data_IF_085344370977
#
_entry.id   IF_085344370977
#
_cell.length_a   1.000
_cell.length_b   1.000
_cell.length_c   1.000
_cell.angle_alpha   90.00
_cell.angle_beta   90.00
_cell.angle_gamma   90.00
#
_symmetry.space_group_name_H-M   'P 1'
#
loop_
_entity.id
_entity.type
_entity.pdbx_description
1 polymer ?
#
# COMPACT_ATOMS: atom_id res chain seq x y z
N UNK A 1 -14.89 -11.97 3.37
CA UNK A 1 -13.23 -11.71 4.56
C UNK A 1 -13.99 -12.53 5.09
N UNK A 2 -12.79 -13.51 6.07
CA UNK A 2 -12.57 -14.03 6.83
C UNK A 2 -12.58 -13.38 8.30
N UNK A 3 -13.54 -14.18 9.20
CA UNK A 3 -14.03 -13.44 10.16
C UNK A 3 -13.31 -13.20 11.64
N UNK A 4 -11.93 -13.84 11.67
CA UNK A 4 -10.88 -13.32 12.24
C UNK A 4 -10.39 -12.05 12.16
N UNK A 5 -10.38 -11.75 10.31
CA UNK A 5 -9.31 -10.56 10.33
C UNK A 5 -10.78 -9.70 10.71
N UNK A 6 -11.95 -9.88 10.41
CA UNK A 6 -12.94 -9.08 10.66
C UNK A 6 -13.45 -8.21 12.26
N UNK A 7 -12.39 -9.38 13.13
CA UNK A 7 -12.79 -8.94 14.70
C UNK A 7 -11.74 -8.40 14.56
N UNK A 8 -10.22 -8.38 14.03
CA UNK A 8 -8.90 -7.80 13.90
C UNK A 8 -9.05 -6.11 13.82
N UNK A 9 -9.91 -5.59 12.81
CA UNK A 9 -10.18 -4.98 12.24
C UNK A 9 -10.96 -3.84 13.03
N UNK A 10 -12.01 -4.73 13.37
CA UNK A 10 -13.14 -4.23 14.82
C UNK A 10 -12.21 -3.66 16.00
N UNK A 11 -12.04 -4.55 16.44
CA UNK A 11 -10.47 -4.26 17.82
C UNK A 11 -9.32 -3.13 17.17
N UNK A 12 -8.94 -3.16 15.87
CA UNK A 12 -7.80 -1.76 15.69
C UNK A 12 -8.92 -0.79 15.66
N UNK A 13 -10.27 -0.15 14.73
CA UNK A 13 -11.22 0.29 14.92
C UNK A 13 -11.45 0.77 16.79
N UNK A 14 -11.34 0.30 17.24
CA UNK A 14 -11.53 0.57 18.37
C UNK A 14 -10.60 1.13 19.25
N UNK A 15 -9.25 0.15 19.24
CA UNK A 15 -8.37 0.61 19.63
C UNK A 15 -7.69 2.39 19.05
N UNK A 16 -8.27 2.64 17.80
CA UNK A 16 -8.37 4.03 17.45
C UNK A 16 -8.92 5.03 18.05
N UNK A 17 -10.39 4.48 18.10
CA UNK A 17 -11.18 5.32 19.00
C UNK A 17 -10.58 6.16 19.77
N UNK A 18 -10.47 4.75 20.70
CA UNK A 18 -9.72 5.17 22.40
C UNK A 18 -8.84 6.20 22.39
N UNK A 19 -7.86 5.88 20.96
CA UNK A 19 -6.73 6.90 21.50
C UNK A 19 -6.91 7.88 21.13
N UNK A 20 -7.95 8.44 20.20
CA UNK A 20 -8.15 9.80 19.98
C UNK A 20 -9.00 10.76 20.75
N UNK A 21 -10.22 9.71 21.61
CA UNK A 21 -10.89 10.49 23.00
C UNK A 21 -9.82 10.51 24.24
N UNK A 22 -8.60 9.90 23.56
CA UNK A 22 -8.07 9.71 24.97
C UNK A 22 -8.18 9.01 26.56
N UNK A 23 -9.00 7.77 26.21
CA UNK A 23 -9.68 7.45 27.35
C UNK A 23 -8.57 6.37 28.05
N UNK A 24 -8.11 6.66 29.28
CA UNK A 24 -7.65 6.11 29.90
C UNK A 24 -8.25 4.22 30.24
N UNK A 25 -7.13 3.07 30.04
CA UNK A 25 -7.33 1.90 30.01
C UNK A 25 -8.36 1.70 31.96
N UNK A 26 -7.57 2.65 32.56
CA UNK A 26 -8.46 2.35 33.93
C UNK A 26 -9.66 2.75 34.20
N UNK A 27 -10.54 2.88 33.30
CA UNK A 27 -11.81 3.62 32.98
C UNK A 27 -12.66 2.72 32.92
N UNK A 28 -12.14 1.71 32.20
CA UNK A 28 -13.00 0.48 31.91
C UNK A 28 -14.30 0.77 31.44
N UNK A 29 -14.08 1.84 30.26
CA UNK A 29 -15.52 2.00 29.27
C UNK A 29 -15.44 0.49 28.47
N UNK A 30 -17.25 0.09 28.52
CA UNK A 30 -17.36 -1.08 27.10
C UNK A 30 -17.55 0.20 25.97
N UNK A 31 -17.11 -1.11 24.94
CA UNK A 31 -16.64 -0.60 23.75
C UNK A 31 -18.29 0.26 23.30
N UNK A 32 -19.28 -0.51 23.57
CA UNK A 32 -20.73 0.47 22.78
C UNK A 32 -20.58 1.56 23.74
N UNK A 33 -20.15 2.04 24.82
CA UNK A 33 -19.99 3.52 25.45
C UNK A 33 -18.81 4.22 25.01
N UNK A 34 -17.87 3.70 24.33
CA UNK A 34 -17.05 4.33 23.21
C UNK A 34 -17.40 4.66 22.08
N UNK A 35 -18.88 3.79 21.49
CA UNK A 35 -19.02 4.67 19.94
C UNK A 35 -20.22 5.38 20.33
N UNK A 36 -20.94 5.51 21.11
CA UNK A 36 -21.63 6.50 21.64
C UNK A 36 -20.89 8.12 21.79
N UNK A 37 -20.30 7.63 22.70
CA UNK A 37 -19.49 9.22 23.00
C UNK A 37 -18.49 9.80 21.61
N UNK A 38 -17.96 8.71 20.91
CA UNK A 38 -17.35 9.23 19.72
C UNK A 38 -18.93 9.81 18.54
N UNK A 39 -19.79 9.45 18.74
CA UNK A 39 -21.04 9.11 17.94
C UNK A 39 -20.63 8.75 16.79
N UNK A 40 -20.15 7.34 16.75
CA UNK A 40 -19.57 7.08 15.35
C UNK A 40 -20.53 5.44 15.45
N UNK A 41 -20.52 5.04 14.22
CA UNK A 41 -20.56 3.42 13.88
C UNK A 41 -20.08 2.76 13.37
N UNK A 42 -18.99 1.49 14.14
CA UNK A 42 -18.59 0.46 13.18
C UNK A 42 -18.71 0.52 11.61
N UNK A 43 -17.68 1.18 10.56
CA UNK A 43 -17.43 1.87 9.42
C UNK A 43 -16.45 1.45 8.65
N UNK A 44 -15.36 0.99 9.37
CA UNK A 44 -14.03 0.46 8.73
C UNK A 44 -14.23 -0.34 7.60
N UNK A 45 -14.65 -1.76 8.49
CA UNK A 45 -15.10 -3.11 7.81
C UNK A 45 -15.28 -3.01 6.24
N UNK A 46 -16.49 -2.13 6.33
CA UNK A 46 -17.75 -1.84 5.11
C UNK A 46 -16.81 -0.93 4.34
N UNK A 47 -16.28 -0.11 4.64
CA UNK A 47 -15.29 0.65 4.19
C UNK A 47 -14.23 0.19 3.22
N UNK A 48 -13.67 -0.81 3.86
CA UNK A 48 -12.88 -2.07 2.89
C UNK A 48 -13.09 -2.73 2.17
N UNK A 49 -14.26 -3.38 2.46
CA UNK A 49 -14.88 -4.15 1.66
C UNK A 49 -15.61 -2.98 0.39
N UNK A 50 -16.11 -2.19 1.01
CA UNK A 50 -16.48 -1.18 -0.55
C UNK A 50 -15.25 -0.65 -1.58
N UNK A 51 -13.88 -1.30 -1.08
CA UNK A 51 -12.87 -0.73 -1.52
C UNK A 51 -12.46 -1.74 -2.47
N UNK A 52 -13.03 -2.61 -2.05
CA UNK A 52 -12.27 -4.22 -2.75
C UNK A 52 -13.11 -4.47 -3.61
N UNK A 53 -14.24 -3.81 -3.41
CA UNK A 53 -15.62 -4.23 -4.71
C UNK A 53 -15.28 -3.18 -6.06
N UNK A 54 -15.06 -2.16 -5.57
CA UNK A 54 -14.71 -1.40 -6.53
C UNK A 54 -13.48 -1.29 -7.54
N UNK A 55 -12.22 -1.92 -6.58
CA UNK A 55 -11.09 -2.32 -7.22
C UNK A 55 -10.81 -3.52 -8.07
N UNK A 56 -11.68 -4.64 -7.36
CA UNK A 56 -12.51 -5.43 -8.00
C UNK A 56 -13.51 -5.22 -9.56
N UNK A 57 -14.26 -4.64 -9.40
CA UNK A 57 -15.05 -3.70 -10.35
C UNK A 57 -14.35 -3.20 -11.65
N UNK A 58 -13.17 -2.63 -10.99
CA UNK A 58 -12.05 -1.46 -12.17
C UNK A 58 -11.21 -2.95 -12.94
N UNK A 59 -10.84 -3.65 -12.24
CA UNK A 59 -10.01 -4.99 -12.58
C UNK A 59 -10.62 -6.06 -13.70
N UNK A 60 -11.93 -6.29 -13.06
CA UNK A 60 -13.21 -6.78 -14.20
C UNK A 60 -12.91 -5.99 -16.13
N UNK A 61 -13.22 -4.72 -15.66
CA UNK A 61 -13.72 -3.77 -16.60
C UNK A 61 -12.52 -4.04 -17.75
N UNK A 62 -10.91 -3.63 -17.01
CA UNK A 62 -10.47 -3.67 -18.35
C UNK A 62 -9.37 -4.87 -18.70
N UNK A 63 -10.05 -5.61 -18.44
CA UNK A 63 -10.05 -7.23 -19.06
C UNK A 63 -8.65 -8.00 -18.50
N UNK A 64 -7.84 -7.42 -17.63
CA UNK A 64 -6.60 -7.84 -17.07
C UNK A 64 -7.29 -8.73 -15.98
N UNK A 65 -8.09 -9.25 -15.95
CA UNK A 65 -7.99 -10.74 -14.74
C UNK A 65 -7.96 -11.71 -15.30
N UNK A 66 -7.74 -12.04 -16.47
CA UNK A 66 -7.01 -13.28 -16.81
C UNK A 66 -5.74 -13.31 -16.87
N UNK A 67 -5.04 -12.39 -17.54
CA UNK A 67 -3.79 -12.24 -17.06
C UNK A 67 -3.51 -11.82 -15.88
N UNK A 68 -3.73 -11.67 -14.78
CA UNK A 68 -3.06 -11.51 -13.71
C UNK A 68 -3.17 -12.89 -12.82
N UNK A 69 -3.98 -13.69 -13.51
CA UNK A 69 -4.19 -15.11 -12.83
C UNK A 69 -3.34 -16.08 -13.23
N UNK A 70 -3.35 -15.67 -14.71
CA UNK A 70 -2.12 -16.57 -15.54
C UNK A 70 -0.82 -16.16 -14.97
N UNK A 71 -0.34 -15.03 -15.02
CA UNK A 71 0.77 -14.63 -14.44
C UNK A 71 0.89 -14.07 -13.30
N UNK A 72 0.19 -14.17 -12.02
CA UNK A 72 0.31 -13.80 -10.91
C UNK A 72 1.25 -12.69 -10.39
N UNK A 73 1.38 -11.51 -11.46
CA UNK A 73 2.05 -10.03 -11.81
C UNK A 73 0.74 -9.55 -11.48
N UNK A 74 1.13 -8.53 -10.60
CA UNK A 74 0.21 -6.98 -10.79
C UNK A 74 1.28 -6.40 -11.59
N UNK A 75 0.95 -6.05 -12.55
CA UNK A 75 2.01 -5.18 -14.05
C UNK A 75 1.39 -3.95 -13.60
N UNK A 76 2.93 -3.20 -12.74
CA UNK A 76 2.41 -2.12 -11.92
C UNK A 76 3.21 -1.36 -12.88
N UNK A 77 2.44 -0.81 -13.55
CA UNK A 77 3.03 0.35 -14.71
C UNK A 77 3.82 1.29 -13.87
N UNK A 78 4.89 1.48 -13.28
CA UNK A 78 5.53 2.34 -12.89
C UNK A 78 5.80 3.62 -13.55
N UNK A 79 4.92 4.81 -13.25
CA UNK A 79 5.32 6.07 -14.10
C UNK A 79 6.51 6.48 -13.71
N UNK A 80 7.34 6.42 -14.73
CA UNK A 80 8.48 7.09 -14.85
C UNK A 80 8.72 8.54 -14.44
N UNK A 81 9.13 9.07 -13.91
CA UNK A 81 9.09 10.68 -13.29
C UNK A 81 9.50 11.27 -14.41
N UNK A 82 8.77 12.59 -15.09
CA UNK A 82 9.53 12.86 -15.73
C UNK A 82 10.70 13.42 -15.24
N UNK A 83 12.09 13.32 -15.65
CA UNK A 83 13.35 13.37 -15.23
C UNK A 83 13.42 15.36 -15.25
N UNK A 84 13.41 15.61 -13.91
CA UNK A 84 13.61 16.94 -13.87
C UNK A 84 15.06 16.78 -13.77
N UNK A 85 15.15 17.93 -15.29
CA UNK A 85 16.46 19.15 -15.52
C UNK A 85 17.64 18.70 -14.67
N UNK A 86 18.56 17.96 -15.05
CA UNK A 86 20.09 17.82 -14.15
C UNK A 86 20.97 19.45 -14.59
N UNK A 87 20.34 20.48 -13.96
CA UNK A 87 21.51 21.55 -14.25
C UNK A 87 22.37 21.05 -13.60
N UNK A 88 23.47 20.77 -14.22
CA UNK A 88 24.89 20.15 -14.09
C UNK A 88 25.86 21.35 -13.72
N UNK A 89 25.20 21.58 -11.70
CA UNK A 89 25.96 22.20 -10.97
C UNK A 89 26.81 21.56 -10.19
N UNK A 90 28.10 21.21 -9.67
CA UNK A 90 28.68 20.71 -8.68
C UNK A 90 28.82 19.12 -8.92
N UNK A 91 29.56 18.44 -9.54
CA UNK A 91 30.51 17.54 -9.73
C UNK A 91 31.40 16.59 -11.28
N UNK A 92 32.30 17.86 -10.74
CA UNK A 92 33.53 17.88 -12.01
C UNK A 92 34.44 17.05 -11.19
N UNK A 93 34.52 15.95 -10.83
CA UNK A 93 35.49 14.72 -10.15
C UNK A 93 34.54 13.62 -9.97
N UNK A 94 35.53 12.80 -10.32
CA UNK A 94 34.72 11.44 -10.44
C UNK A 94 34.55 10.57 -11.91
N UNK A 95 34.91 11.10 -12.90
CA UNK A 95 34.82 10.41 -14.43
C UNK A 95 35.48 9.35 -15.03
N UNK A 96 36.68 8.95 -14.08
CA UNK A 96 37.87 8.08 -14.56
C UNK A 96 37.43 6.89 -13.76
N UNK A 97 37.12 6.22 -13.87
CA UNK A 97 37.07 4.58 -13.15
C UNK A 97 35.86 3.82 -13.27
N UNK A 98 35.93 3.94 -14.60
CA UNK A 98 34.97 3.24 -15.99
C UNK A 98 35.38 2.65 -17.24
N UNK A 99 36.48 2.14 -17.27
CA UNK A 99 36.76 2.16 -18.54
C UNK A 99 37.97 0.33 -18.56
N UNK A 100 37.52 -0.07 -17.72
CA UNK A 100 38.24 -1.51 -17.48
C UNK A 100 37.45 -2.37 -17.57
N UNK A 101 36.26 -2.80 -18.08
CA UNK A 101 35.39 -4.02 -18.19
C UNK A 101 34.74 -4.62 -19.47
N UNK A 102 35.67 -4.07 -20.64
CA UNK A 102 35.32 -4.91 -21.77
C UNK A 102 36.79 -5.52 -22.79
N UNK A 103 36.47 -6.64 -21.64
CA UNK A 103 37.38 -8.05 -22.13
C UNK A 103 36.76 -9.57 -21.50
N UNK A 104 35.36 -9.78 -22.07
CA UNK A 104 34.60 -10.72 -21.78
C UNK A 104 33.85 -11.01 -23.14
N UNK A 105 33.99 -10.59 -24.41
CA UNK A 105 33.29 -10.81 -25.32
C UNK A 105 34.07 -11.68 -26.48
N UNK A 106 34.28 -12.94 -26.31
CA UNK A 106 35.16 -13.85 -27.15
C UNK A 106 35.02 -15.47 -26.94
N UNK A 107 34.22 -15.54 -26.75
CA UNK A 107 34.03 -17.37 -26.46
C UNK A 107 32.63 -17.67 -26.53
N UNK A 108 31.90 -17.44 -28.03
CA UNK A 108 30.25 -18.88 -28.63
C UNK A 108 30.70 -19.07 -30.28
N UNK A 109 31.94 -19.67 -30.76
CA UNK A 109 32.20 -19.99 -31.85
C UNK A 109 32.01 -21.78 -31.74
#
# INVERSE_FOLDING_TARGET
>A
MDKQIQDKLEATEMWFLRRMLRIPWIAKKTNERVLNEANKRRSLVRTIQKCQAIFLGHLMRREKLEHLVTTGELEGKKKEGKTKREDNRWTGHMAWTRKSDRYTDRRQR
#
